data_IF_266340993639
#
_entry.id   IF_266340993639
#
_cell.length_a   1.000
_cell.length_b   1.000
_cell.length_c   1.000
_cell.angle_alpha   90.00
_cell.angle_beta   90.00
_cell.angle_gamma   90.00
#
_symmetry.space_group_name_H-M   'P 1'
#
loop_
_entity.id
_entity.type
_entity.pdbx_description
1 polymer ?
#
# COMPACT_ATOMS: atom_id res chain seq x y z
N UNK A 1 -26.72 8.66 -13.80
CA UNK A 1 -26.57 7.55 -12.91
C UNK A 1 -25.94 6.27 -13.63
N UNK A 2 -26.54 5.45 -14.33
CA UNK A 2 -26.09 4.68 -15.61
C UNK A 2 -24.84 4.92 -16.22
N UNK A 3 -24.17 6.03 -16.69
CA UNK A 3 -23.38 6.25 -17.65
C UNK A 3 -21.87 6.12 -16.18
N UNK A 4 -22.25 6.87 -14.81
CA UNK A 4 -21.48 6.65 -14.27
C UNK A 4 -20.83 5.35 -13.71
N UNK A 5 -21.92 4.89 -13.40
CA UNK A 5 -21.49 3.33 -13.06
C UNK A 5 -21.02 2.40 -14.44
N UNK A 6 -21.15 2.57 -15.26
CA UNK A 6 -20.63 2.05 -16.57
C UNK A 6 -19.21 2.31 -16.48
N UNK A 7 -18.78 3.46 -16.48
CA UNK A 7 -17.61 4.24 -16.82
C UNK A 7 -16.73 3.63 -15.59
N UNK A 8 -17.20 3.27 -14.02
CA UNK A 8 -16.62 2.48 -12.94
C UNK A 8 -15.92 1.08 -13.80
N UNK A 9 -17.27 0.65 -14.26
CA UNK A 9 -17.00 -0.85 -14.34
C UNK A 9 -15.49 -0.93 -15.17
N UNK A 10 -15.91 0.09 -16.73
CA UNK A 10 -14.39 0.14 -17.18
C UNK A 10 -13.37 0.65 -16.71
N UNK A 11 -13.08 1.39 -15.78
CA UNK A 11 -12.09 1.40 -14.80
C UNK A 11 -11.73 0.60 -14.48
N UNK A 12 -12.73 -0.18 -13.54
CA UNK A 12 -11.92 -1.30 -13.00
C UNK A 12 -11.62 -2.49 -13.96
N UNK A 13 -12.21 -2.70 -15.42
CA UNK A 13 -12.10 -3.32 -16.32
C UNK A 13 -10.09 -2.86 -16.89
N UNK A 14 -9.85 -1.87 -16.63
CA UNK A 14 -8.72 -1.26 -17.24
C UNK A 14 -7.64 -1.64 -16.38
N UNK A 15 -7.93 -1.66 -15.13
CA UNK A 15 -7.25 -2.14 -13.85
C UNK A 15 -7.12 -3.43 -13.85
N UNK A 16 -7.78 -4.32 -14.05
CA UNK A 16 -7.67 -5.99 -13.94
C UNK A 16 -6.65 -6.03 -15.53
N UNK A 17 -7.17 -5.49 -16.50
CA UNK A 17 -6.36 -5.29 -17.83
C UNK A 17 -4.83 -5.13 -17.82
N UNK A 18 -4.49 -3.79 -16.74
CA UNK A 18 -3.41 -3.46 -16.88
C UNK A 18 -2.80 -4.69 -15.73
N UNK A 19 -3.23 -5.35 -15.07
CA UNK A 19 -2.14 -6.40 -14.76
C UNK A 19 -1.60 -7.55 -15.29
N UNK A 20 -2.08 -7.67 -16.48
CA UNK A 20 -2.12 -9.09 -17.47
C UNK A 20 -1.25 -8.57 -18.73
N UNK A 21 -1.62 -7.32 -18.96
CA UNK A 21 -1.41 -6.63 -20.42
C UNK A 21 -0.12 -6.82 -20.68
N UNK A 22 1.03 -6.99 -19.73
CA UNK A 22 2.27 -7.40 -20.02
C UNK A 22 2.90 -7.83 -18.36
N UNK A 23 2.89 -8.97 -18.73
CA UNK A 23 3.68 -10.18 -17.31
C UNK A 23 5.24 -9.98 -16.57
N UNK A 24 5.74 -8.81 -17.77
CA UNK A 24 6.74 -7.98 -17.31
C UNK A 24 6.77 -7.11 -15.93
N UNK A 25 5.53 -6.76 -15.81
CA UNK A 25 5.14 -6.15 -14.17
C UNK A 25 5.12 -6.64 -13.16
N UNK A 26 4.65 -7.91 -13.69
CA UNK A 26 4.70 -9.00 -11.91
C UNK A 26 6.14 -8.85 -11.72
N UNK A 27 6.95 -9.06 -12.30
CA UNK A 27 8.59 -8.80 -11.26
C UNK A 27 8.58 -7.23 -10.25
N UNK A 28 8.30 -6.86 -10.96
CA UNK A 28 8.14 -5.37 -10.15
C UNK A 28 6.93 -5.66 -9.01
N UNK A 29 5.65 -6.32 -9.45
CA UNK A 29 4.63 -6.28 -8.49
C UNK A 29 4.44 -7.66 -7.59
N UNK A 30 5.10 -8.33 -7.97
CA UNK A 30 5.13 -9.39 -7.01
C UNK A 30 5.77 -9.52 -5.39
N UNK A 31 7.07 -8.37 -5.72
CA UNK A 31 7.82 -8.29 -4.38
C UNK A 31 7.07 -7.19 -3.21
N UNK A 32 6.13 -6.27 -4.04
CA UNK A 32 5.47 -5.53 -3.29
C UNK A 32 4.23 -6.21 -2.89
N UNK A 33 3.21 -6.87 -3.49
CA UNK A 33 2.41 -7.43 -3.08
C UNK A 33 2.59 -8.57 -2.25
N UNK A 34 3.97 -9.35 -2.12
CA UNK A 34 4.49 -10.43 -0.96
C UNK A 34 4.59 -9.63 0.30
N UNK A 35 5.35 -8.77 -0.03
CA UNK A 35 5.62 -8.04 1.32
C UNK A 35 4.61 -7.36 2.05
N UNK A 36 3.27 -6.57 1.26
CA UNK A 36 2.03 -6.37 1.55
C UNK A 36 1.12 -7.98 3.03
N UNK A 37 1.20 -8.32 1.87
CA UNK A 37 0.79 -9.51 2.52
C UNK A 37 1.21 -10.15 3.48
N UNK A 38 2.42 -10.42 3.72
CA UNK A 38 2.98 -10.96 4.51
C UNK A 38 2.91 -9.75 5.98
N UNK A 39 2.86 -8.39 5.51
CA UNK A 39 2.99 -7.57 6.82
C UNK A 39 1.26 -7.19 7.37
N UNK A 40 0.55 -7.36 6.29
CA UNK A 40 -0.87 -7.27 7.10
C UNK A 40 -1.37 -9.16 7.59
N UNK A 41 -0.58 -9.99 7.21
CA UNK A 41 -0.89 -11.14 8.26
C UNK A 41 -0.02 -10.88 9.15
N UNK A 42 0.99 -10.52 9.10
CA UNK A 42 1.48 -10.56 10.58
C UNK A 42 1.36 -9.61 11.74
N UNK A 43 0.73 -8.63 11.45
CA UNK A 43 -0.18 -7.19 12.21
C UNK A 43 -1.54 -8.22 12.70
N UNK A 44 -1.98 -9.17 11.69
CA UNK A 44 -3.29 -9.88 11.83
C UNK A 44 -3.07 -10.60 13.12
N UNK A 45 -2.03 -11.12 13.44
CA UNK A 45 -1.54 -12.61 14.47
C UNK A 45 -1.47 -11.65 15.61
N UNK A 46 -0.86 -11.22 15.28
CA UNK A 46 0.21 -10.03 16.39
C UNK A 46 -0.87 -8.87 16.74
N UNK A 47 -1.86 -8.99 17.08
CA UNK A 47 -2.83 -7.68 17.43
C UNK A 47 -2.21 -6.82 18.30
N UNK A 48 -1.30 -7.05 19.33
CA UNK A 48 -0.73 -5.97 20.03
C UNK A 48 0.26 -5.33 19.81
N UNK A 49 0.55 -5.77 18.75
CA UNK A 49 1.97 -5.29 17.64
C UNK A 49 0.88 -4.01 16.83
N UNK A 50 2.11 -2.81 17.09
CA UNK A 50 1.19 -1.89 15.83
C UNK A 50 2.69 -1.54 14.85
N UNK A 51 1.59 -0.92 13.98
CA UNK A 51 3.44 -0.04 13.07
C UNK A 51 4.04 0.93 14.02
N UNK A 52 5.15 0.93 14.79
CA UNK A 52 5.70 1.25 15.79
C UNK A 52 6.47 2.25 14.60
N UNK A 53 7.49 3.21 15.13
CA UNK A 53 8.27 4.43 14.16
C UNK A 53 9.00 3.44 13.41
N UNK A 54 9.73 1.95 13.87
CA UNK A 54 10.52 1.56 12.78
C UNK A 54 9.92 1.17 11.90
N UNK A 55 8.52 0.40 12.04
CA UNK A 55 7.91 0.26 10.82
C UNK A 55 7.80 0.69 10.11
N UNK A 56 7.34 2.07 10.09
CA UNK A 56 6.38 3.34 9.46
C UNK A 56 7.62 4.05 9.01
N UNK A 57 8.80 4.00 9.47
CA UNK A 57 10.17 4.43 8.93
C UNK A 57 10.66 3.63 7.18
N UNK A 58 10.63 2.01 7.80
CA UNK A 58 10.85 0.84 6.72
C UNK A 58 9.95 0.73 5.71
N UNK A 59 8.63 1.33 5.90
CA UNK A 59 7.52 1.56 4.60
C UNK A 59 7.50 2.78 4.09
N UNK A 60 8.05 3.67 4.98
CA UNK A 60 8.04 4.98 4.26
C UNK A 60 9.10 5.13 3.18
N UNK A 61 10.50 4.45 3.54
CA UNK A 61 11.71 4.08 3.19
C UNK A 61 11.53 3.45 1.56
N UNK A 62 10.81 2.10 1.81
CA UNK A 62 10.21 1.14 0.93
C UNK A 62 9.36 1.78 -0.54
N UNK A 63 8.28 2.79 -0.09
CA UNK A 63 7.35 3.69 -0.84
C UNK A 63 8.07 4.75 -1.46
N UNK A 64 9.21 5.32 -0.63
CA UNK A 64 10.25 6.38 -1.74
C UNK A 64 10.90 5.76 -2.49
N UNK A 65 11.60 4.44 -2.33
CA UNK A 65 12.26 4.02 -3.46
C UNK A 65 11.86 3.52 -4.62
N UNK A 66 10.42 2.89 -4.25
CA UNK A 66 9.44 2.63 -5.72
C UNK A 66 9.16 3.84 -5.89
N UNK A 67 9.01 4.65 -5.73
CA UNK A 67 7.93 6.19 -6.59
C UNK A 67 9.54 6.51 -7.04
N UNK A 68 10.76 6.44 -6.68
CA UNK A 68 11.70 6.86 -7.77
C UNK A 68 12.38 5.78 -8.56
N UNK A 69 12.27 4.95 -8.16
CA UNK A 69 12.27 3.62 -9.58
C UNK A 69 10.92 3.99 -10.34
N UNK A 70 9.99 4.61 -10.22
CA UNK A 70 8.75 4.41 -11.35
C UNK A 70 9.27 6.29 -12.12
N UNK A 71 9.37 7.22 -10.87
CA UNK A 71 10.19 8.21 -11.61
C UNK A 71 11.16 8.07 -12.85
N UNK A 72 11.82 6.82 -12.55
CA UNK A 72 13.22 7.17 -13.42
C UNK A 72 12.71 5.95 -14.57
N UNK A 73 11.87 5.68 -14.30
CA UNK A 73 11.07 4.94 -15.96
C UNK A 73 10.36 6.23 -16.66
N UNK A 74 9.60 6.80 -15.95
CA UNK A 74 8.24 8.05 -17.08
C UNK A 74 9.81 8.70 -17.63
N UNK A 75 10.84 9.18 -17.41
CA UNK A 75 12.18 9.84 -17.83
C UNK A 75 12.59 8.90 -19.02
N UNK A 76 13.09 7.81 -18.63
CA UNK A 76 13.29 6.58 -19.65
C UNK A 76 12.33 6.28 -20.81
N UNK A 77 10.93 6.72 -20.62
CA UNK A 77 10.45 6.44 -21.48
C UNK A 77 10.25 7.82 -22.04
N UNK A 78 10.58 9.37 -21.57
CA UNK A 78 10.37 10.00 -22.15
C UNK A 78 9.54 11.36 -22.17
N UNK A 79 8.79 10.62 -20.90
CA UNK A 79 7.12 11.25 -20.46
C UNK A 79 7.50 12.82 -20.22
N UNK A 80 6.89 13.73 -20.62
CA UNK A 80 6.89 14.96 -20.29
C UNK A 80 5.96 15.09 -18.74
N UNK A 81 6.74 15.38 -17.43
CA UNK A 81 5.76 15.97 -16.69
C UNK A 81 4.40 16.57 -16.67
N UNK A 82 4.44 17.14 -17.48
CA UNK A 82 3.72 18.90 -17.87
C UNK A 82 2.67 18.44 -18.60
N UNK A 83 2.47 16.79 -19.29
CA UNK A 83 1.56 16.48 -20.32
C UNK A 83 1.17 15.14 -19.33
N UNK A 84 1.87 14.11 -18.41
CA UNK A 84 2.31 13.06 -17.79
C UNK A 84 1.20 13.39 -16.64
N UNK A 85 -0.21 13.55 -15.85
CA UNK A 85 -0.65 13.78 -14.61
C UNK A 85 -0.43 12.60 -14.21
N UNK A 86 0.42 11.47 -14.70
CA UNK A 86 0.89 10.23 -13.42
C UNK A 86 1.87 10.36 -13.07
N UNK A 87 3.05 11.46 -13.46
CA UNK A 87 3.75 12.19 -13.11
C UNK A 87 3.72 12.99 -11.81
N UNK A 88 3.55 13.88 -11.96
CA UNK A 88 3.14 14.97 -10.96
C UNK A 88 2.15 13.86 -9.71
N UNK A 89 1.60 12.70 -10.26
CA UNK A 89 0.96 11.67 -8.80
C UNK A 89 2.72 11.32 -8.52
N UNK A 90 2.93 10.38 -8.76
CA UNK A 90 3.98 9.88 -8.46
C UNK A 90 5.10 11.03 -7.59
N UNK A 91 4.93 12.22 -8.10
CA UNK A 91 5.50 13.18 -7.15
C UNK A 91 4.89 13.44 -5.49
N UNK A 92 3.89 13.81 -5.91
CA UNK A 92 3.18 13.77 -4.58
C UNK A 92 3.18 13.01 -3.69
N UNK A 93 2.84 11.17 -4.41
CA UNK A 93 3.35 10.32 -3.65
C UNK A 93 4.64 9.95 -2.98
N UNK A 94 5.50 10.49 -4.04
CA UNK A 94 7.28 10.85 -3.11
C UNK A 94 7.48 11.39 -2.16
N UNK A 95 6.68 12.84 -1.85
CA UNK A 95 6.61 14.32 -0.90
C UNK A 95 5.70 13.46 0.11
N UNK A 96 4.44 13.06 0.40
CA UNK A 96 3.96 11.47 0.93
C UNK A 96 4.93 10.80 1.72
N UNK A 97 5.81 10.06 0.89
CA UNK A 97 7.09 9.07 1.52
C UNK A 97 7.60 9.80 2.32
N UNK A 98 8.10 11.01 1.94
CA UNK A 98 9.00 11.73 2.80
C UNK A 98 8.66 12.06 3.90
N UNK A 99 7.01 12.85 3.61
CA UNK A 99 6.48 12.93 4.75
C UNK A 99 6.18 12.08 5.77
N UNK A 100 6.02 10.85 5.58
CA UNK A 100 5.88 9.42 6.49
C UNK A 100 7.22 9.11 7.40
N UNK A 101 8.45 9.08 6.50
CA UNK A 101 10.07 9.24 7.15
C UNK A 101 10.11 9.98 8.39
N UNK A 102 9.83 11.53 7.65
CA UNK A 102 10.52 12.35 8.32
C UNK A 102 9.40 12.45 9.81
N UNK A 103 8.43 12.25 9.67
CA UNK A 103 7.37 12.22 11.08
C UNK A 103 7.78 10.66 11.81
N UNK A 104 8.13 9.67 11.27
CA UNK A 104 8.56 8.27 11.86
C UNK A 104 9.54 8.74 12.54
N UNK A 105 10.57 9.62 12.01
CA UNK A 105 12.20 9.57 12.21
C UNK A 105 12.29 10.87 13.38
N UNK A 106 11.45 11.71 13.33
CA UNK A 106 11.33 12.73 14.80
C UNK A 106 10.06 12.33 15.95
N UNK A 107 9.49 11.41 15.41
CA UNK A 107 8.19 11.01 16.66
C UNK A 107 7.62 12.08 16.89
N UNK A 108 7.00 12.87 15.49
CA UNK A 108 6.11 14.04 16.07
C UNK A 108 5.08 14.19 15.97
N UNK A 109 4.16 12.53 15.91
CA UNK A 109 3.02 11.68 15.56
C UNK A 109 2.80 10.64 16.90
N UNK A 110 1.77 10.69 17.25
CA UNK A 110 0.91 9.59 18.30
C UNK A 110 1.45 8.12 17.47
N UNK A 111 2.09 6.94 17.91
CA UNK A 111 1.71 5.80 17.30
C UNK A 111 0.90 5.52 16.60
N UNK A 112 -0.85 5.49 17.26
CA UNK A 112 -1.95 5.15 16.40
C UNK A 112 -2.19 6.03 15.39
N UNK A 113 -1.34 7.37 15.26
CA UNK A 113 -1.79 8.26 14.08
C UNK A 113 -0.88 7.93 13.01
N UNK A 114 0.31 7.17 13.58
CA UNK A 114 1.30 6.96 12.53
C UNK A 114 0.65 5.34 11.80
N UNK A 115 0.52 4.76 12.97
CA UNK A 115 -0.65 3.51 12.13
C UNK A 115 -0.84 3.37 11.03
N UNK A 116 -2.20 4.86 10.87
CA UNK A 116 -3.13 4.75 10.27
C UNK A 116 -2.57 5.64 8.98
N UNK A 117 -1.80 6.66 9.26
CA UNK A 117 -0.89 7.28 8.25
C UNK A 117 0.20 6.06 6.97
N UNK A 118 1.24 5.19 8.05
CA UNK A 118 1.85 4.47 6.86
C UNK A 118 1.54 3.05 7.61
N UNK A 119 -0.11 2.86 7.21
CA UNK A 119 -0.60 1.39 7.46
C UNK A 119 -0.29 0.79 6.17
N UNK A 120 0.14 -0.54 6.18
CA UNK A 120 0.46 -1.47 5.01
C UNK A 120 -0.44 -1.42 4.10
N UNK A 121 -1.44 -1.55 4.19
CA UNK A 121 -2.69 -1.30 3.19
C UNK A 121 -2.78 -0.19 1.92
N UNK A 122 -2.29 0.69 2.67
CA UNK A 122 -2.38 2.41 2.15
C UNK A 122 -1.05 2.31 1.21
N UNK A 123 -0.03 1.90 1.97
CA UNK A 123 1.33 2.30 1.17
C UNK A 123 1.82 1.31 0.68
N UNK A 124 1.51 0.36 0.17
CA UNK A 124 2.03 -0.93 -0.31
C UNK A 124 0.64 -0.88 -1.53
N UNK A 125 -0.20 -0.56 -1.64
CA UNK A 125 -1.44 -0.61 -2.46
C UNK A 125 -1.16 1.02 -3.18
N UNK A 126 -0.61 1.99 -2.62
CA UNK A 126 -0.28 3.40 -3.42
C UNK A 126 1.18 2.84 -4.10
N UNK A 127 2.02 1.96 -3.88
CA UNK A 127 2.93 1.62 -4.13
C UNK A 127 2.81 0.97 -5.45
N UNK A 128 2.07 -0.09 -5.81
CA UNK A 128 1.18 -0.96 -6.77
C UNK A 128 0.88 -0.28 -7.95
N UNK A 129 -0.04 1.41 -7.26
CA UNK A 129 -0.11 1.87 -8.54
C UNK A 129 0.44 2.95 -9.08
N UNK A 130 1.59 3.57 -7.99
CA UNK A 130 2.65 3.90 -8.39
C UNK A 130 3.43 3.53 -9.85
N UNK A 131 3.45 1.88 -9.54
CA UNK A 131 4.05 1.10 -10.28
C UNK A 131 3.51 1.24 -11.47
N UNK A 132 2.25 0.94 -11.48
CA UNK A 132 1.80 0.64 -12.99
C UNK A 132 1.07 1.67 -13.75
N UNK A 133 1.47 2.81 -12.97
CA UNK A 133 1.45 3.96 -13.69
C UNK A 133 2.86 4.59 -14.16
N UNK A 134 3.72 4.37 -13.49
CA UNK A 134 5.23 4.28 -14.58
C UNK A 134 5.64 3.76 -15.88
N UNK A 135 4.88 2.07 -15.69
CA UNK A 135 4.85 1.24 -16.93
C UNK A 135 3.96 1.61 -18.07
N UNK A 136 2.98 2.52 -18.13
CA UNK A 136 1.71 2.98 -18.80
C UNK A 136 0.71 2.19 -19.17
N UNK A 137 0.66 1.34 -17.88
CA UNK A 137 -0.41 0.68 -18.16
C UNK A 137 -1.65 0.68 -17.79
N UNK A 138 -1.66 1.87 -16.82
CA UNK A 138 -2.66 2.68 -16.71
C UNK A 138 -2.91 3.87 -16.67
N UNK A 139 -3.99 4.41 -17.07
CA UNK A 139 -3.94 6.13 -17.67
C UNK A 139 -4.77 6.12 -16.23
N UNK A 140 -4.62 8.39 -15.78
CA UNK A 140 -5.32 8.40 -15.00
C UNK A 140 -6.54 9.49 -15.52
N UNK A 141 -7.77 9.28 -15.28
CA UNK A 141 -8.67 9.61 -15.08
C UNK A 141 -9.80 9.34 -14.14
N UNK A 142 -10.71 10.88 -14.24
CA UNK A 142 -11.57 10.54 -12.50
C UNK A 142 -12.01 9.20 -12.72
N UNK A 143 -12.57 8.06 -13.70
CA UNK A 143 -12.73 7.31 -12.97
C UNK A 143 -12.26 5.42 -12.54
N UNK A 144 -11.03 6.25 -13.04
CA UNK A 144 -9.74 4.95 -12.62
C UNK A 144 -9.52 5.93 -11.39
N UNK A 145 -9.31 6.99 -11.12
CA UNK A 145 -9.18 7.57 -9.98
C UNK A 145 -9.86 7.00 -8.77
N UNK A 146 -11.58 6.82 -8.85
CA UNK A 146 -12.38 6.53 -8.44
C UNK A 146 -12.77 5.17 -7.93
N UNK A 147 -12.16 4.21 -8.79
CA UNK A 147 -12.33 2.57 -9.06
C UNK A 147 -10.85 2.25 -7.89
N UNK A 148 -9.71 2.86 -8.03
CA UNK A 148 -8.94 3.02 -7.05
C UNK A 148 -9.13 3.21 -6.11
N UNK A 149 -9.86 4.39 -5.41
CA UNK A 149 -10.47 4.44 -4.36
C UNK A 149 -11.17 3.48 -3.48
N UNK A 150 -12.26 3.14 -4.44
CA UNK A 150 -12.93 1.75 -4.05
C UNK A 150 -12.64 0.84 -4.24
N UNK A 151 -11.31 -0.07 -4.37
CA UNK A 151 -10.33 -0.83 -4.83
C UNK A 151 -9.66 -0.90 -3.63
N UNK A 152 -8.96 0.16 -2.50
CA UNK A 152 -8.54 0.27 -1.39
C UNK A 152 -9.29 0.10 -0.22
N UNK A 153 -10.71 0.36 -0.79
CA UNK A 153 -11.47 0.52 0.56
C UNK A 153 -11.61 -1.22 0.56
N UNK A 154 -12.00 -1.55 -0.77
CA UNK A 154 -12.16 -2.67 -0.62
C UNK A 154 -11.09 -3.62 -0.08
N UNK A 155 -9.54 -3.47 -0.09
CA UNK A 155 -8.89 -4.27 0.36
C UNK A 155 -8.80 -4.01 1.81
N UNK A 156 -9.22 -2.67 2.46
CA UNK A 156 -9.26 -2.71 3.90
C UNK A 156 -10.47 -3.60 4.06
N UNK A 157 -11.15 -3.79 3.95
CA UNK A 157 -12.31 -4.72 4.38
C UNK A 157 -11.99 -5.57 4.28
N UNK A 158 -11.46 -6.58 2.86
CA UNK A 158 -10.64 -7.86 2.58
C UNK A 158 -9.83 -8.06 4.07
N UNK A 159 -9.04 -7.09 4.18
CA UNK A 159 -7.86 -7.10 5.71
C UNK A 159 -8.65 -7.95 6.85
N UNK A 160 -9.58 -6.44 6.97
CA UNK A 160 -10.23 -6.65 8.48
C UNK A 160 -11.18 -7.89 8.31
N UNK A 161 -11.60 -8.90 7.28
CA UNK A 161 -12.50 -9.62 7.76
C UNK A 161 -11.23 -10.80 7.80
N UNK A 162 -10.07 -11.28 7.02
CA UNK A 162 -9.20 -12.31 7.64
C UNK A 162 -8.90 -11.88 8.88
N UNK A 163 -8.38 -10.60 9.11
CA UNK A 163 -7.56 -10.59 10.77
C UNK A 163 -9.01 -10.63 11.75
N UNK A 164 -9.90 -10.51 11.34
CA UNK A 164 -11.06 -10.96 12.27
C UNK A 164 -11.92 -11.91 12.72
N UNK A 165 -12.07 -12.70 11.21
CA UNK A 165 -12.21 -14.17 11.60
C UNK A 165 -11.02 -15.01 11.21
N UNK A 166 -9.94 -14.84 10.65
CA UNK A 166 -8.67 -16.31 10.48
C UNK A 166 -7.36 -16.06 10.96
N UNK A 167 -7.37 -14.86 11.29
CA UNK A 167 -5.86 -13.95 12.42
C UNK A 167 -6.54 -14.10 13.63
N UNK A 168 -4.80 -14.34 14.42
CA UNK A 168 -5.24 -13.66 16.03
C UNK A 168 -5.14 -14.77 17.15
N UNK A 169 -4.60 -16.24 16.59
CA UNK A 169 -5.12 -17.55 17.64
C UNK A 169 -3.63 -17.59 18.43
N UNK A 170 -2.49 -17.01 17.33
CA UNK A 170 -1.41 -17.31 17.73
C UNK A 170 -0.60 -16.47 18.87
N UNK A 171 -1.26 -15.12 18.95
CA UNK A 171 -0.60 -13.82 19.40
C UNK A 171 -1.75 -14.29 21.17
N UNK A 172 -2.44 -15.14 21.47
CA UNK A 172 -3.23 -15.00 22.31
C UNK A 172 -2.44 -16.43 23.35
N UNK A 173 -1.66 -17.37 22.21
CA UNK A 173 -1.56 -18.24 22.84
C UNK A 173 0.44 -18.22 23.32
N UNK A 174 0.82 -16.64 22.63
CA UNK A 174 1.57 -16.73 23.55
C UNK A 174 1.72 -15.82 24.63
N UNK A 175 0.69 -15.18 25.04
CA UNK A 175 0.45 -14.73 26.41
C UNK A 175 -0.27 -15.24 27.13
N UNK A 176 -0.58 -16.46 27.23
CA UNK A 176 -0.74 -17.31 27.87
C UNK A 176 0.39 -17.91 28.34
N UNK A 177 1.74 -18.29 26.85
CA UNK A 177 3.18 -19.00 27.76
C UNK A 177 3.97 -17.98 28.60
N UNK A 178 3.33 -16.43 27.99
CA UNK A 178 4.40 -15.57 29.02
C UNK A 178 3.78 -15.40 30.44
N UNK A 179 2.37 -15.39 30.58
CA UNK A 179 2.34 -15.49 31.58
C UNK A 179 2.56 -16.49 32.54
N UNK A 180 2.66 -17.95 32.01
CA UNK A 180 2.86 -19.01 33.08
C UNK A 180 4.17 -18.92 33.15
N UNK A 181 5.18 -18.56 32.46
CA UNK A 181 6.31 -18.55 33.27
C UNK A 181 6.74 -17.48 34.21
N UNK A 182 6.23 -16.33 34.04
CA UNK A 182 6.03 -15.17 35.27
C UNK A 182 5.33 -15.64 36.60
N UNK A 183 4.82 -16.99 36.60
CA UNK A 183 4.42 -17.76 38.16
C UNK A 183 5.78 -18.62 38.63
N UNK A 184 6.92 -19.31 37.39
CA UNK A 184 7.47 -20.41 37.95
C UNK A 184 8.76 -19.28 38.72
N UNK A 185 8.76 -18.14 38.80
CA UNK A 185 9.99 -17.39 39.80
C UNK A 185 9.85 -15.94 40.96
#
# INVERSE_FOLDING_TARGET
MYEFAYNILLAFKQIAGSLVADLSVWWLLAPILLVWIMTEMYYGEYKKEHVGFSSALSVGISFLWISFVSMRIFFLLGRDPKESPEVLMTAIFSLYAIFIIYTAYTHTFLPSTMDKIASPTLIYFLSAVTLLFSEGLLSIDRYVGSALFISLVGFYLVFFIIKKYFLGFRGEFEQVRSLGKNHEN
#
